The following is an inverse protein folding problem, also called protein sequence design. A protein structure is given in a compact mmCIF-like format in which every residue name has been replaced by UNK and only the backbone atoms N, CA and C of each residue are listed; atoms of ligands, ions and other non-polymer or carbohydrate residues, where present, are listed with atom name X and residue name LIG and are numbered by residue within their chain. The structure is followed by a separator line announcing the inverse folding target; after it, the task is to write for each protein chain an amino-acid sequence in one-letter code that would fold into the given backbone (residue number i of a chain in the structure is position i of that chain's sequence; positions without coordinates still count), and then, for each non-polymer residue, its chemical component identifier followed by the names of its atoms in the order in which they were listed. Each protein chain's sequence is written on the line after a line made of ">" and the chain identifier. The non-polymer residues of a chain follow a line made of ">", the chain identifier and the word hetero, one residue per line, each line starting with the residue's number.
data_IF_449158154599
#
_entry.id   IF_449158154599
#
_cell.length_a   1.000
_cell.length_b   1.000
_cell.length_c   1.000
_cell.angle_alpha   90.00
_cell.angle_beta   90.00
_cell.angle_gamma   90.00
#
_symmetry.space_group_name_H-M   'P 1'
#
loop_
_entity.id
_entity.type
_entity.pdbx_description
1 polymer ?
#
# COMPACT_ATOMS: atom_id res chain seq x y z
N UNK A 1 -12.30 18.08 -19.18
CA UNK A 1 -12.10 18.53 -17.86
C UNK A 1 -12.49 18.10 -16.59
N UNK A 2 -12.07 16.89 -16.09
CA UNK A 2 -12.04 16.15 -14.71
C UNK A 2 -11.70 17.44 -13.43
N UNK A 3 -12.94 17.87 -12.86
CA UNK A 3 -12.81 18.11 -11.84
C UNK A 3 -12.11 17.77 -10.29
N UNK A 4 -10.91 18.02 -10.20
CA UNK A 4 -10.44 18.03 -9.00
C UNK A 4 -10.58 18.20 -7.91
N UNK A 5 -11.82 17.84 -6.99
CA UNK A 5 -11.92 18.10 -5.60
C UNK A 5 -10.97 17.91 -4.93
N UNK A 6 -10.62 18.74 -4.43
CA UNK A 6 -9.11 19.10 -2.89
C UNK A 6 -10.15 19.08 -1.60
N UNK A 7 -10.33 17.98 -1.32
CA UNK A 7 -11.04 18.08 0.39
C UNK A 7 -9.72 17.69 1.64
N UNK A 8 -9.42 18.73 2.09
CA UNK A 8 -7.88 18.52 2.54
C UNK A 8 -9.02 18.81 4.11
N UNK A 9 -9.08 17.30 4.01
CA UNK A 9 -9.31 16.69 5.75
C UNK A 9 -8.04 16.57 6.43
N UNK A 10 -7.80 17.72 7.43
CA UNK A 10 -6.35 17.39 8.55
C UNK A 10 -6.35 16.24 9.10
N UNK A 11 -5.64 14.91 8.54
CA UNK A 11 -4.97 13.68 9.16
C UNK A 11 -4.42 13.65 9.95
N UNK A 12 -5.00 13.74 11.57
CA UNK A 12 -4.88 13.14 12.96
C UNK A 12 -4.01 12.41 13.12
N UNK A 13 -2.58 12.54 13.91
CA UNK A 13 -1.97 11.77 14.54
C UNK A 13 -2.67 10.64 15.13
N UNK A 14 -2.43 9.17 14.73
CA UNK A 14 -2.97 8.41 15.49
C UNK A 14 -2.17 7.74 16.42
N UNK A 15 -1.22 8.81 17.53
CA UNK A 15 -0.83 8.55 18.68
C UNK A 15 -1.54 7.14 19.90
N UNK A 16 -0.75 6.32 19.22
CA UNK A 16 -1.37 4.74 20.14
C UNK A 16 -0.14 4.49 20.65
N UNK A 17 -0.19 4.96 22.02
CA UNK A 17 0.57 4.53 23.15
C UNK A 17 0.56 3.45 23.93
N UNK A 18 0.40 2.31 23.15
CA UNK A 18 0.81 1.33 24.38
C UNK A 18 1.40 0.22 23.45
N UNK A 19 2.28 -0.39 23.50
CA UNK A 19 3.03 -1.56 22.91
C UNK A 19 2.62 -3.08 23.80
N UNK A 20 2.17 -3.77 23.49
CA UNK A 20 2.33 -5.25 23.86
C UNK A 20 3.69 -5.84 22.51
N UNK A 21 4.63 -6.21 23.49
CA UNK A 21 5.45 -7.01 22.78
C UNK A 21 4.89 -8.27 22.61
N UNK A 22 4.33 -8.86 21.42
CA UNK A 22 3.79 -10.02 21.13
C UNK A 22 3.45 -10.30 19.61
N UNK A 23 3.41 -9.29 18.42
CA UNK A 23 3.02 -9.45 17.12
C UNK A 23 4.07 -9.00 16.67
N UNK A 24 5.42 -10.02 15.97
CA UNK A 24 5.96 -9.69 14.80
C UNK A 24 5.81 -9.05 13.94
N UNK A 25 5.50 -7.80 13.44
CA UNK A 25 5.24 -7.33 12.07
C UNK A 25 6.60 -7.94 10.92
N UNK A 26 6.08 -7.89 9.89
CA UNK A 26 6.83 -8.26 8.85
C UNK A 26 6.98 -6.57 8.08
N UNK A 27 8.25 -6.48 7.98
CA UNK A 27 8.53 -5.22 7.47
C UNK A 27 8.86 -5.30 6.27
N UNK A 28 8.76 -4.31 5.22
CA UNK A 28 9.26 -4.47 3.82
C UNK A 28 10.36 -5.04 3.37
N UNK A 29 11.43 -4.40 4.23
CA UNK A 29 13.01 -5.60 3.79
C UNK A 29 12.49 -7.16 3.78
N UNK A 30 11.31 -7.57 5.10
CA UNK A 30 11.52 -9.00 4.74
C UNK A 30 10.71 -9.68 3.95
N UNK A 31 10.13 -8.84 2.82
CA UNK A 31 9.74 -9.73 1.58
C UNK A 31 10.19 -10.10 1.01
N UNK A 32 9.41 -11.44 0.68
CA UNK A 32 10.30 -12.44 0.16
C UNK A 32 9.45 -13.46 -1.16
N UNK A 33 10.04 -13.45 -1.93
CA UNK A 33 9.39 -14.01 -3.73
C UNK A 33 9.31 -15.75 -3.49
N UNK A 34 8.39 -16.33 -3.89
CA UNK A 34 8.36 -17.69 -4.05
C UNK A 34 7.38 -17.63 -2.24
N UNK A 35 7.00 -16.82 -1.73
CA UNK A 35 6.75 -17.17 -0.68
C UNK A 35 4.76 -16.68 -0.70
N UNK A 36 4.49 -17.59 -0.71
CA UNK A 36 2.40 -17.26 -0.94
C UNK A 36 2.26 -16.94 0.79
N UNK A 37 1.25 -15.98 0.67
CA UNK A 37 0.67 -15.45 1.91
C UNK A 37 1.22 -14.90 3.34
N UNK A 38 2.30 -13.64 2.49
CA UNK A 38 2.83 -12.91 3.40
C UNK A 38 2.23 -11.75 4.53
N UNK A 39 2.18 -11.10 5.39
CA UNK A 39 1.74 -10.23 5.74
C UNK A 39 2.27 -9.07 6.64
N UNK A 40 2.10 -8.17 6.26
CA UNK A 40 2.60 -6.61 6.56
C UNK A 40 1.29 -5.33 7.52
N UNK A 41 2.19 -4.56 8.24
CA UNK A 41 1.32 -3.80 8.91
C UNK A 41 1.66 -2.53 7.82
N UNK A 42 0.79 -1.40 6.99
CA UNK A 42 1.37 -0.33 6.03
C UNK A 42 0.45 0.42 6.30
N UNK A 43 0.94 2.08 6.06
CA UNK A 43 -0.26 2.86 5.82
C UNK A 43 0.01 3.04 4.35
N UNK A 44 -1.56 3.29 3.95
CA UNK A 44 -1.94 3.45 2.38
C UNK A 44 -1.78 5.12 1.71
N UNK A 45 -0.65 5.29 1.29
CA UNK A 45 0.03 6.48 1.13
C UNK A 45 -0.84 7.12 0.05
N UNK A 46 -1.54 6.34 -1.40
CA UNK A 46 -2.33 7.01 -2.32
C UNK A 46 -2.28 5.78 -3.35
N UNK A 47 -3.12 5.56 -4.10
CA UNK A 47 -3.10 4.43 -5.20
C UNK A 47 -4.40 5.37 -6.28
N UNK A 48 -4.24 4.63 -7.70
CA UNK A 48 -4.12 5.51 -8.65
C UNK A 48 -4.25 4.04 -9.54
N UNK A 49 -5.52 4.62 -10.49
CA UNK A 49 -5.84 3.46 -12.03
C UNK A 49 -4.22 3.26 -12.60
N UNK A 50 -4.25 1.98 -13.12
CA UNK A 50 -3.15 1.33 -13.61
C UNK A 50 -3.60 0.87 -14.92
N UNK A 51 -3.21 1.53 -16.28
CA UNK A 51 -3.60 1.63 -17.57
C UNK A 51 -2.48 1.17 -18.47
N UNK A 52 -2.87 -0.03 -19.61
CA UNK A 52 -1.89 -0.30 -20.54
C UNK A 52 -2.17 0.63 -21.67
N UNK A 53 -1.31 1.67 -21.26
CA UNK A 53 -1.13 2.44 -22.84
C UNK A 53 -0.62 1.66 -24.17
N UNK A 54 -0.10 0.76 -24.02
CA UNK A 54 -0.06 -0.05 -25.38
C UNK A 54 -1.37 -0.77 -26.24
N UNK A 55 -2.52 -1.20 -25.14
CA UNK A 55 -3.41 -1.83 -25.27
C UNK A 55 -4.56 -1.26 -25.19
N UNK A 56 -4.68 0.27 -25.90
CA UNK A 56 -5.94 1.36 -26.20
C UNK A 56 -6.07 1.81 -24.72
N UNK A 57 -5.26 2.01 -24.00
CA UNK A 57 -5.14 2.49 -22.54
C UNK A 57 -6.15 1.92 -21.34
N UNK A 58 -6.15 0.02 -21.89
CA UNK A 58 -6.55 -0.78 -20.88
C UNK A 58 -6.57 -0.60 -19.67
N UNK A 59 -7.95 -1.29 -18.32
CA UNK A 59 -7.35 -0.63 -17.11
C UNK A 59 -6.88 -1.99 -16.87
N UNK A 60 -5.85 -2.07 -16.27
CA UNK A 60 -5.18 -3.44 -15.70
C UNK A 60 -5.15 -3.60 -13.91
N UNK A 61 -5.23 -2.82 -13.82
CA UNK A 61 -5.60 -2.68 -11.93
C UNK A 61 -5.27 -1.50 -10.87
N UNK A 62 -5.43 -1.94 -9.51
CA UNK A 62 -5.11 -0.46 -9.22
C UNK A 62 -3.95 -0.92 -8.54
N UNK A 63 -2.61 0.55 -8.79
CA UNK A 63 -1.27 1.05 -8.17
C UNK A 63 -1.63 1.00 -6.85
N UNK A 64 -0.73 0.39 -6.09
CA UNK A 64 -1.19 1.01 -4.35
C UNK A 64 0.03 1.52 -3.47
N UNK A 65 0.30 2.42 -3.19
CA UNK A 65 1.65 2.84 -2.93
C UNK A 65 1.65 2.32 -0.80
N UNK A 66 2.53 2.05 -0.92
CA UNK A 66 2.26 1.62 0.69
C UNK A 66 3.66 1.67 1.45
N UNK A 67 3.82 2.48 3.14
CA UNK A 67 4.61 2.85 3.53
C UNK A 67 5.19 1.85 5.07
N UNK A 68 5.87 1.82 5.33
CA UNK A 68 6.34 0.74 6.51
C UNK A 68 6.45 1.61 8.06
N UNK A 69 6.97 0.71 8.82
CA UNK A 69 7.65 1.32 10.02
C UNK A 69 8.89 2.15 9.74
N UNK A 70 9.68 1.67 8.63
CA UNK A 70 10.90 1.90 8.58
C UNK A 70 10.83 3.02 7.66
N UNK A 71 10.99 4.13 8.04
CA UNK A 71 10.44 5.47 7.18
C UNK A 71 10.67 5.91 6.01
N UNK A 72 12.14 5.28 5.47
CA UNK A 72 12.55 4.88 3.81
C UNK A 72 12.52 4.16 3.13
N UNK A 73 11.40 3.00 3.53
CA UNK A 73 10.71 2.06 2.80
C UNK A 73 9.92 1.95 2.04
N UNK A 74 9.43 2.46 1.09
CA UNK A 74 8.37 2.67 0.30
C UNK A 74 8.16 1.37 -0.38
N UNK A 75 7.17 0.69 -0.56
CA UNK A 75 7.17 -0.26 -1.46
C UNK A 75 5.46 0.20 -2.23
N UNK A 76 5.19 0.23 -3.57
CA UNK A 76 4.02 -0.22 -4.21
C UNK A 76 3.59 -1.80 -4.16
N UNK A 77 1.83 -1.56 -4.43
CA UNK A 77 1.40 -3.12 -4.66
C UNK A 77 0.81 -2.87 -5.85
N UNK A 78 0.19 -3.77 -6.39
CA UNK A 78 -0.86 -4.17 -7.36
C UNK A 78 -1.95 -5.06 -6.97
N UNK A 79 -3.38 -4.48 -7.27
CA UNK A 79 -4.54 -4.69 -7.14
C UNK A 79 -4.86 -5.27 -8.68
N UNK A 80 -4.76 -6.69 -9.48
CA UNK A 80 -5.08 -6.55 -11.10
C UNK A 80 -6.60 -6.69 -11.01
N UNK A 81 -6.75 -6.59 -12.24
CA UNK A 81 -8.43 -6.02 -13.21
C UNK A 81 -9.24 -6.82 -11.94
N UNK A 82 -8.83 -7.77 -12.51
CA UNK A 82 -10.17 -8.79 -11.81
C UNK A 82 -10.64 -9.20 -10.37
N UNK A 83 -9.50 -8.49 -9.30
CA UNK A 83 -9.53 -8.10 -7.88
C UNK A 83 -10.16 -6.84 -7.57
N UNK A 84 -10.01 -5.43 -8.78
CA UNK A 84 -10.08 -4.23 -8.50
C UNK A 84 -11.12 -3.67 -7.65
N UNK A 85 -12.26 -4.02 -8.12
CA UNK A 85 -13.61 -3.96 -7.68
C UNK A 85 -13.68 -3.88 -6.24
N UNK A 86 -13.34 -5.45 -5.81
CA UNK A 86 -13.80 -6.34 -4.79
C UNK A 86 -12.92 -5.24 -3.40
N UNK A 87 -11.71 -4.85 -3.87
CA UNK A 87 -10.68 -4.17 -2.94
C UNK A 87 -11.05 -2.67 -2.97
N UNK A 88 -11.24 -1.92 -3.69
CA UNK A 88 -11.39 -0.75 -4.25
C UNK A 88 -12.18 -0.13 -3.09
N UNK A 89 -13.52 -0.18 -2.14
CA UNK A 89 -13.90 0.18 -0.77
C UNK A 89 -13.25 0.15 0.27
N UNK A 90 -12.07 -1.07 -0.09
CA UNK A 90 -11.42 -1.14 1.09
C UNK A 90 -9.91 -0.10 1.22
N UNK A 91 -9.62 0.40 0.02
CA UNK A 91 -8.20 1.35 -0.21
C UNK A 91 -8.36 2.66 0.31
N UNK A 92 -8.04 3.09 1.15
CA UNK A 92 -8.56 4.30 1.79
C UNK A 92 -6.95 5.08 1.78
N UNK A 93 -6.98 6.30 1.18
CA UNK A 93 -5.54 6.87 1.45
C UNK A 93 -5.53 7.52 2.68
N UNK A 94 -4.21 7.37 3.24
CA UNK A 94 -3.87 8.09 4.83
C UNK A 94 -4.02 6.35 6.16
N UNK A 95 -4.95 5.56 5.56
CA UNK A 95 -4.93 4.68 6.82
C UNK A 95 -3.73 3.69 6.96
N UNK A 96 -3.72 3.38 8.57
CA UNK A 96 -2.78 2.12 8.66
C UNK A 96 -3.81 1.31 8.60
N UNK A 97 -3.13 -0.11 7.95
CA UNK A 97 -3.87 -1.31 7.63
C UNK A 97 -2.84 -2.45 7.77
N UNK A 98 -3.57 -3.71 8.42
CA UNK A 98 -2.90 -5.12 8.30
C UNK A 98 -3.22 -5.23 6.67
N UNK A 99 -2.45 -5.50 6.31
CA UNK A 99 -2.85 -6.54 4.70
C UNK A 99 -1.92 -7.51 4.34
N UNK A 100 -2.58 -8.97 4.84
CA UNK A 100 -2.55 -10.22 4.70
C UNK A 100 -2.66 -10.63 3.64
N UNK A 101 -2.59 -12.20 3.68
CA UNK A 101 -1.93 -13.33 2.28
C UNK A 101 -1.98 -12.62 0.93
N UNK A 102 -1.02 -11.48 1.17
CA UNK A 102 -0.82 -11.56 -0.39
C UNK A 102 0.55 -12.24 -1.00
N UNK A 103 1.18 -12.05 -2.06
CA UNK A 103 1.84 -12.76 -2.61
C UNK A 103 2.63 -11.40 -2.93
N UNK A 104 4.71 -11.82 -3.09
CA UNK A 104 5.45 -10.85 -3.67
C UNK A 104 6.15 -10.96 -4.88
N UNK A 105 6.27 -10.02 -5.95
CA UNK A 105 6.34 -9.91 -6.85
C UNK A 105 7.54 -9.42 -7.25
N UNK A 106 8.58 -9.67 -8.68
CA UNK A 106 9.64 -8.36 -8.57
C UNK A 106 9.10 -7.23 -9.34
N UNK A 107 9.17 -6.27 -9.05
CA UNK A 107 9.42 -4.91 -10.17
C UNK A 107 10.45 -4.89 -11.18
N UNK A 108 9.17 -4.39 -12.29
CA UNK A 108 9.83 -4.26 -14.00
C UNK A 108 10.46 -2.98 -13.61
N UNK A 109 11.89 -2.91 -14.08
CA UNK A 109 12.45 -2.06 -14.57
C UNK A 109 12.11 -0.93 -15.47
N UNK A 110 11.69 -1.02 -15.87
CA UNK A 110 10.62 0.06 -16.85
C UNK A 110 10.16 1.16 -16.11
N UNK A 111 9.64 0.96 -15.14
CA UNK A 111 8.27 1.90 -14.86
C UNK A 111 8.81 1.90 -13.41
N UNK A 112 9.95 2.84 -12.40
CA UNK A 112 10.02 2.83 -11.01
C UNK A 112 9.22 3.34 -10.17
N UNK A 113 8.42 3.13 -9.71
CA UNK A 113 7.65 3.95 -8.73
C UNK A 113 8.75 4.41 -7.24
N UNK A 114 9.67 3.10 -7.08
CA UNK A 114 9.99 2.82 -5.83
C UNK A 114 11.39 2.47 -6.05
N UNK A 115 12.32 2.54 -5.03
CA UNK A 115 13.45 2.08 -4.86
C UNK A 115 13.55 0.39 -4.58
N UNK A 116 12.54 0.12 -4.12
CA UNK A 116 12.24 -0.88 -3.52
C UNK A 116 12.20 -2.06 -4.57
N UNK A 117 13.05 -3.32 -4.59
CA UNK A 117 13.00 -4.09 -5.93
C UNK A 117 11.96 -5.14 -6.02
N UNK A 118 11.55 -5.18 -4.71
CA UNK A 118 9.72 -5.94 -4.71
C UNK A 118 8.33 -5.21 -4.95
N UNK A 119 7.02 -5.66 -5.02
CA UNK A 119 5.76 -5.03 -5.25
C UNK A 119 5.06 -6.39 -4.22
N UNK A 120 3.82 -5.74 -3.24
CA UNK A 120 3.02 -6.55 -3.07
C UNK A 120 2.03 -6.94 -4.18
N UNK A 121 1.51 -8.20 -4.49
CA UNK A 121 0.91 -8.23 -4.96
C UNK A 121 -0.73 -8.94 -4.41
N UNK A 122 -1.75 -8.01 -4.62
CA UNK A 122 -3.14 -8.55 -3.88
C UNK A 122 -3.54 -9.35 -5.10
N UNK A 123 -3.90 -10.99 -4.44
CA UNK A 123 -4.62 -11.95 -5.09
C UNK A 123 -6.14 -12.07 -4.17
N UNK A 124 -6.47 -12.98 -4.64
CA UNK A 124 -8.36 -12.92 -4.38
C UNK A 124 -8.57 -13.46 -2.66
N UNK A 125 -7.59 -13.87 -2.03
CA UNK A 125 -7.37 -14.02 -0.59
C UNK A 125 -6.64 -13.28 -0.11
N UNK A 126 -6.46 -12.20 -0.55
CA UNK A 126 -5.57 -11.01 -0.14
C UNK A 126 -6.66 -10.40 1.26
N UNK A 127 -6.04 -10.39 2.45
CA UNK A 127 -7.39 -9.56 3.21
C UNK A 127 -6.72 -7.88 3.90
N UNK A 128 -7.19 -7.10 3.74
CA UNK A 128 -7.36 -6.02 4.65
C UNK A 128 -7.88 -5.62 5.43
N UNK A 129 -6.95 -5.50 6.57
CA UNK A 129 -7.85 -5.10 8.00
C UNK A 129 -7.46 -3.71 8.83
N UNK A 130 -8.22 -3.00 9.33
CA UNK A 130 -7.45 -1.95 9.96
C UNK A 130 -6.82 -2.27 10.78
N UNK A 131 -6.18 -1.45 11.17
CA UNK A 131 -5.05 -1.80 12.33
C UNK A 131 -5.52 -1.26 14.05
N UNK A 132 -6.22 -2.06 14.63
CA UNK A 132 -7.10 -1.58 15.83
C UNK A 132 -6.13 -1.09 17.29
N UNK A 133 -5.25 -1.90 17.33
CA UNK A 133 -4.14 -1.31 18.74
C UNK A 133 -2.71 -2.43 17.94
N UNK A 134 -1.68 -1.85 18.39
CA UNK A 134 0.07 -1.69 18.68
C UNK A 134 0.61 -1.93 17.58
N UNK A 135 -0.32 -1.18 16.43
CA UNK A 135 0.44 -0.58 14.87
C UNK A 135 1.35 -0.50 15.19
N UNK A 136 2.87 -0.41 14.47
CA UNK A 136 4.05 0.39 14.05
C UNK A 136 3.51 2.14 13.97
N UNK A 137 4.38 2.62 13.88
CA UNK A 137 4.36 4.47 14.40
C UNK A 137 4.73 4.38 13.26
N UNK A 138 3.59 4.77 12.15
CA UNK A 138 4.04 4.60 10.84
C UNK A 138 3.81 6.55 10.18
N UNK A 139 4.50 7.05 10.24
CA UNK A 139 4.77 9.02 9.58
C UNK A 139 4.43 8.76 8.57
N UNK A 140 2.97 9.39 8.14
CA UNK A 140 2.22 9.61 6.95
C UNK A 140 2.45 11.02 6.53
N UNK A 141 2.85 11.81 7.30
CA UNK A 141 3.46 13.18 7.53
C UNK A 141 4.00 13.73 6.67
N UNK A 142 5.29 13.19 6.77
CA UNK A 142 6.39 13.63 6.06
C UNK A 142 6.54 12.95 4.45
N UNK A 143 5.55 12.82 3.92
CA UNK A 143 5.97 11.73 2.45
C UNK A 143 4.62 12.43 2.22
N UNK A 144 3.51 12.68 2.38
CA UNK A 144 2.07 13.16 1.22
C UNK A 144 2.82 14.69 1.20
N UNK A 145 3.46 14.90 1.72
CA UNK A 145 3.72 16.73 1.08
C UNK A 145 4.69 16.28 -0.12
N UNK A 146 5.50 15.36 -0.26
CA UNK A 146 6.13 14.99 -1.85
C UNK A 146 5.30 14.15 -2.86
N UNK A 147 4.26 14.40 -2.05
CA UNK A 147 3.72 13.44 -3.64
C UNK A 147 2.59 14.05 -4.14
N UNK A 148 2.27 15.66 -3.69
CA UNK A 148 1.51 16.76 -4.62
C UNK A 148 2.56 16.75 -5.92
N UNK A 149 2.62 16.01 -6.68
CA UNK A 149 3.08 16.56 -8.20
C UNK A 149 1.61 15.64 -9.05
#
# INVERSE_FOLDING_TARGET
>A
MAKISSVTKRMTLIRSSNRRPGVRHSTFESLRLGRSSQSTASGFLRFWDSLNFKKDIEFVGITVLFLDEKVNFMTHGFTPVGCANYYMPSLKAGSIVKVDRFEVARCSNMYKITDHPFLIRFISLTIIDEVITGAPEINLQSRLDCSTI
#
